data_IF_052388435405
#
_entry.id   IF_052388435405
#
_cell.length_a   1.000
_cell.length_b   1.000
_cell.length_c   1.000
_cell.angle_alpha   90.00
_cell.angle_beta   90.00
_cell.angle_gamma   90.00
#
_symmetry.space_group_name_H-M   'P 1'
#
loop_
_entity.id
_entity.type
_entity.pdbx_description
1 polymer ?
2 non-polymer ?
3 non-polymer ?
4 non-polymer ?
5 water ?
#
# COMPACT_ATOMS: atom_id res chain seq x y z
N UNK A 3 11.68 19.15 -5.98
CA UNK A 3 12.42 18.38 -7.02
C UNK A 3 11.71 18.42 -8.37
N UNK A 4 10.94 19.47 -8.64
CA UNK A 4 10.14 19.51 -9.89
C UNK A 4 11.05 19.44 -11.12
N UNK A 5 12.23 20.07 -11.03
CA UNK A 5 13.15 20.13 -12.20
C UNK A 5 13.85 18.80 -12.35
N UNK A 6 14.38 18.27 -11.23
CA UNK A 6 15.07 16.95 -11.27
C UNK A 6 14.11 15.90 -11.82
N UNK A 7 12.81 16.04 -11.53
CA UNK A 7 11.80 15.09 -12.08
C UNK A 7 11.70 15.38 -13.58
N UNK A 8 11.60 16.66 -13.93
CA UNK A 8 11.56 16.97 -15.36
C UNK A 8 12.83 16.47 -16.05
N UNK A 9 13.99 16.63 -15.40
CA UNK A 9 15.26 16.12 -15.89
C UNK A 9 15.19 14.60 -16.11
N UNK A 10 14.55 13.86 -15.18
CA UNK A 10 14.42 12.42 -15.33
C UNK A 10 13.45 12.09 -16.46
N UNK A 11 12.36 12.86 -16.58
CA UNK A 11 11.45 12.70 -17.69
C UNK A 11 12.19 12.88 -19.02
N UNK A 12 13.10 13.86 -19.09
CA UNK A 12 13.81 14.07 -20.34
C UNK A 12 14.66 12.84 -20.70
N UNK A 13 15.13 12.06 -19.72
CA UNK A 13 15.92 10.86 -19.95
C UNK A 13 15.04 9.66 -20.37
N UNK A 14 13.74 9.72 -20.09
CA UNK A 14 12.81 8.62 -20.39
C UNK A 14 12.19 8.77 -21.77
N UNK A 15 11.87 10.02 -22.09
CA UNK A 15 11.24 10.37 -23.34
C UNK A 15 12.30 10.33 -24.42
N UNK A 16 11.85 10.20 -25.66
CA UNK A 16 12.69 10.55 -26.79
C UNK A 16 12.85 12.07 -26.79
N UNK A 17 13.65 12.57 -27.73
CA UNK A 17 13.95 13.99 -27.77
C UNK A 17 12.77 14.83 -28.24
N UNK A 18 11.66 14.19 -28.64
CA UNK A 18 10.42 14.90 -28.97
C UNK A 18 9.49 15.01 -27.76
N UNK A 19 9.95 14.50 -26.60
CA UNK A 19 9.22 14.58 -25.35
C UNK A 19 8.16 13.47 -25.15
N UNK A 20 8.15 12.45 -26.03
CA UNK A 20 7.13 11.40 -26.00
C UNK A 20 7.63 10.16 -25.27
N UNK A 21 6.69 9.33 -24.75
CA UNK A 21 7.05 8.15 -23.97
C UNK A 21 6.63 6.86 -24.68
N UNK A 22 7.60 5.97 -24.92
CA UNK A 22 7.32 4.70 -25.55
C UNK A 22 7.01 3.64 -24.50
N UNK A 23 6.13 2.69 -24.85
CA UNK A 23 5.85 1.51 -24.05
C UNK A 23 6.81 0.36 -24.37
N UNK A 24 6.87 -0.66 -23.49
CA UNK A 24 7.80 -1.76 -23.68
C UNK A 24 7.57 -2.51 -24.99
N UNK A 25 8.68 -2.79 -25.66
CA UNK A 25 8.68 -3.45 -26.96
C UNK A 25 8.75 -4.97 -26.78
N UNK A 26 9.04 -5.44 -25.56
CA UNK A 26 9.07 -6.87 -25.26
C UNK A 26 8.49 -7.15 -23.88
N UNK A 27 7.96 -8.37 -23.64
CA UNK A 27 7.40 -8.68 -22.31
C UNK A 27 8.38 -8.58 -21.14
N UNK A 28 9.67 -8.89 -21.37
CA UNK A 28 10.67 -9.00 -20.32
C UNK A 28 12.02 -8.59 -20.88
N UNK A 29 12.83 -7.87 -20.08
CA UNK A 29 14.20 -7.53 -20.43
C UNK A 29 15.10 -7.74 -19.21
N UNK A 30 16.31 -8.27 -19.46
CA UNK A 30 17.38 -8.22 -18.48
C UNK A 30 17.95 -6.81 -18.48
N UNK A 31 17.80 -6.06 -17.39
CA UNK A 31 18.17 -4.65 -17.46
C UNK A 31 19.56 -4.42 -16.89
N UNK A 32 19.98 -5.24 -15.91
CA UNK A 32 21.37 -5.31 -15.47
C UNK A 32 21.60 -6.79 -15.18
N UNK A 33 22.85 -7.26 -15.03
CA UNK A 33 23.08 -8.70 -14.93
C UNK A 33 22.27 -9.36 -13.84
N UNK A 34 21.40 -10.29 -14.28
CA UNK A 34 20.62 -11.21 -13.47
C UNK A 34 19.39 -10.51 -12.87
N UNK A 35 19.10 -9.28 -13.33
CA UNK A 35 17.92 -8.56 -12.91
C UNK A 35 17.06 -8.31 -14.14
N UNK A 36 15.81 -8.81 -14.08
CA UNK A 36 14.85 -8.68 -15.16
C UNK A 36 13.65 -7.88 -14.70
N UNK A 37 13.12 -7.07 -15.64
CA UNK A 37 11.89 -6.33 -15.46
C UNK A 37 10.95 -6.77 -16.55
N UNK A 38 9.71 -7.08 -16.17
CA UNK A 38 8.72 -7.52 -17.14
C UNK A 38 7.29 -7.30 -16.68
N UNK A 39 6.38 -7.90 -17.46
CA UNK A 39 4.95 -7.65 -17.29
C UNK A 39 4.23 -8.86 -16.66
N UNK A 40 2.91 -8.72 -16.53
CA UNK A 40 2.07 -9.69 -15.86
C UNK A 40 2.12 -11.04 -16.56
N UNK A 41 2.16 -11.01 -17.89
CA UNK A 41 2.14 -12.27 -18.63
C UNK A 41 3.39 -13.12 -18.35
N UNK A 42 4.58 -12.50 -18.24
CA UNK A 42 5.78 -13.28 -17.97
C UNK A 42 5.75 -13.81 -16.55
N UNK A 43 5.24 -13.01 -15.59
CA UNK A 43 5.16 -13.44 -14.20
C UNK A 43 4.28 -14.70 -14.04
N UNK A 44 3.25 -14.80 -14.88
CA UNK A 44 2.25 -15.85 -14.79
C UNK A 44 2.55 -17.02 -15.73
N UNK A 45 3.71 -17.01 -16.40
CA UNK A 45 4.12 -18.07 -17.32
C UNK A 45 5.32 -18.79 -16.72
N UNK A 46 5.03 -19.80 -15.88
CA UNK A 46 6.04 -20.50 -15.12
C UNK A 46 7.02 -21.18 -16.06
N UNK A 47 6.57 -21.87 -17.15
CA UNK A 47 7.50 -22.44 -18.12
C UNK A 47 8.53 -21.43 -18.65
N UNK A 48 8.07 -20.22 -18.98
CA UNK A 48 8.96 -19.19 -19.48
C UNK A 48 9.97 -18.81 -18.38
N UNK A 49 9.49 -18.66 -17.15
CA UNK A 49 10.36 -18.27 -16.05
C UNK A 49 11.47 -19.30 -15.86
N UNK A 50 11.13 -20.60 -15.94
CA UNK A 50 12.08 -21.67 -15.73
C UNK A 50 13.16 -21.67 -16.82
N UNK A 51 12.74 -21.41 -18.07
CA UNK A 51 13.67 -21.32 -19.19
C UNK A 51 14.66 -20.17 -19.00
N UNK A 52 14.18 -19.00 -18.56
CA UNK A 52 15.05 -17.87 -18.28
C UNK A 52 15.92 -18.15 -17.05
N UNK A 53 15.52 -19.12 -16.22
CA UNK A 53 16.27 -19.46 -15.03
C UNK A 53 15.96 -18.52 -13.87
N UNK A 54 14.76 -17.93 -13.86
CA UNK A 54 14.35 -17.06 -12.78
C UNK A 54 14.16 -17.91 -11.52
N UNK A 55 14.82 -17.49 -10.43
CA UNK A 55 14.74 -18.16 -9.14
C UNK A 55 13.92 -17.37 -8.12
N UNK A 56 13.72 -16.06 -8.40
CA UNK A 56 13.08 -15.16 -7.47
C UNK A 56 12.17 -14.23 -8.27
N UNK A 57 10.94 -14.03 -7.76
CA UNK A 57 9.96 -13.15 -8.36
C UNK A 57 9.49 -12.15 -7.30
N UNK A 58 9.61 -10.87 -7.67
CA UNK A 58 9.17 -9.77 -6.86
C UNK A 58 8.02 -9.11 -7.59
N UNK A 59 6.79 -9.33 -7.09
CA UNK A 59 5.60 -8.73 -7.66
C UNK A 59 5.37 -7.37 -7.01
N UNK A 60 5.63 -6.34 -7.80
CA UNK A 60 5.53 -4.97 -7.33
C UNK A 60 4.12 -4.40 -7.53
N UNK A 61 3.15 -5.21 -7.94
CA UNK A 61 1.80 -4.72 -8.17
C UNK A 61 0.78 -5.72 -7.64
N UNK A 62 1.11 -6.37 -6.50
CA UNK A 62 0.24 -7.42 -5.99
C UNK A 62 -1.11 -6.82 -5.60
N UNK A 63 -2.19 -7.48 -6.02
CA UNK A 63 -3.52 -6.97 -5.68
C UNK A 63 -4.62 -7.67 -6.49
N UNK A 64 -5.86 -7.18 -6.30
CA UNK A 64 -7.04 -7.90 -6.76
C UNK A 64 -7.76 -7.16 -7.89
N UNK A 65 -7.32 -5.96 -8.21
CA UNK A 65 -7.99 -5.14 -9.21
C UNK A 65 -7.35 -5.33 -10.58
N UNK A 66 -7.95 -4.70 -11.60
CA UNK A 66 -7.47 -4.78 -12.97
C UNK A 66 -6.10 -4.10 -13.11
N UNK A 67 -5.73 -3.27 -12.11
CA UNK A 67 -4.48 -2.53 -12.13
C UNK A 67 -3.39 -3.28 -11.31
N UNK A 68 -3.68 -4.53 -10.93
CA UNK A 68 -2.81 -5.33 -10.09
C UNK A 68 -2.59 -6.72 -10.72
N UNK A 69 -1.61 -7.43 -10.17
CA UNK A 69 -1.34 -8.79 -10.58
C UNK A 69 -1.64 -9.69 -9.39
N UNK A 70 -2.60 -10.59 -9.57
CA UNK A 70 -3.25 -11.30 -8.48
C UNK A 70 -2.58 -12.65 -8.32
N UNK A 71 -1.35 -12.65 -7.76
CA UNK A 71 -0.56 -13.84 -7.55
C UNK A 71 -0.05 -13.90 -6.11
N UNK A 72 0.64 -14.99 -5.76
CA UNK A 72 1.07 -15.27 -4.40
C UNK A 72 2.13 -16.38 -4.39
N UNK A 73 2.65 -16.72 -3.20
CA UNK A 73 3.74 -17.69 -3.10
C UNK A 73 3.27 -19.07 -3.57
N UNK A 74 1.98 -19.34 -3.34
CA UNK A 74 1.38 -20.63 -3.66
C UNK A 74 1.56 -20.86 -5.15
N UNK A 75 1.19 -19.83 -5.93
CA UNK A 75 1.28 -19.84 -7.38
C UNK A 75 2.62 -20.44 -7.80
N UNK A 76 3.68 -20.17 -7.05
CA UNK A 76 5.05 -20.55 -7.48
C UNK A 76 5.62 -21.74 -6.69
N UNK A 77 4.83 -22.35 -5.81
CA UNK A 77 5.38 -23.44 -4.95
C UNK A 77 6.00 -24.57 -5.78
N UNK A 78 5.28 -25.07 -6.79
CA UNK A 78 5.77 -26.25 -7.54
C UNK A 78 7.10 -25.97 -8.24
N UNK A 79 7.35 -24.73 -8.66
CA UNK A 79 8.57 -24.43 -9.45
C UNK A 79 9.80 -24.25 -8.57
N UNK A 80 9.62 -24.07 -7.26
CA UNK A 80 10.75 -23.77 -6.41
C UNK A 80 11.21 -22.31 -6.57
N UNK A 81 10.34 -21.44 -7.07
CA UNK A 81 10.64 -20.01 -7.18
C UNK A 81 10.23 -19.30 -5.89
N UNK A 82 11.11 -18.40 -5.41
CA UNK A 82 10.91 -17.67 -4.18
C UNK A 82 10.19 -16.36 -4.51
N UNK A 83 9.15 -16.05 -3.76
CA UNK A 83 8.25 -14.95 -4.07
C UNK A 83 8.27 -13.90 -2.98
N UNK A 84 8.20 -12.64 -3.43
CA UNK A 84 7.86 -11.52 -2.58
C UNK A 84 6.86 -10.65 -3.30
N UNK A 85 5.79 -10.28 -2.57
CA UNK A 85 4.78 -9.38 -3.10
C UNK A 85 4.73 -8.06 -2.35
N UNK A 86 4.48 -6.99 -3.12
CA UNK A 86 4.25 -5.67 -2.61
C UNK A 86 2.95 -5.15 -3.21
N UNK A 87 1.98 -4.84 -2.34
CA UNK A 87 0.71 -4.31 -2.78
C UNK A 87 0.78 -2.82 -3.09
N UNK A 88 1.39 -2.46 -4.21
CA UNK A 88 1.54 -1.08 -4.55
C UNK A 88 0.50 -0.72 -5.60
N UNK A 89 0.14 0.55 -5.59
CA UNK A 89 -0.65 1.18 -6.62
C UNK A 89 0.23 2.08 -7.49
N UNK A 90 -0.09 2.13 -8.78
CA UNK A 90 0.63 2.98 -9.73
C UNK A 90 -0.04 4.35 -9.81
N UNK A 91 0.15 5.14 -8.76
CA UNK A 91 -0.37 6.50 -8.65
C UNK A 91 0.74 7.39 -8.10
N UNK A 92 0.62 8.70 -8.32
CA UNK A 92 1.63 9.66 -7.91
C UNK A 92 1.67 9.80 -6.39
N UNK A 93 0.60 9.38 -5.67
CA UNK A 93 0.57 9.54 -4.22
C UNK A 93 0.96 8.26 -3.47
N UNK A 94 1.07 7.11 -4.15
CA UNK A 94 1.45 5.90 -3.43
C UNK A 94 2.93 5.97 -2.99
N UNK A 95 3.21 5.70 -1.70
CA UNK A 95 4.56 5.88 -1.18
C UNK A 95 5.39 4.60 -1.36
N UNK A 96 5.80 4.35 -2.60
CA UNK A 96 6.58 3.16 -2.89
C UNK A 96 7.92 3.22 -2.16
N UNK A 97 8.39 4.42 -1.80
CA UNK A 97 9.70 4.57 -1.17
C UNK A 97 9.73 3.81 0.17
N UNK A 98 8.55 3.55 0.78
CA UNK A 98 8.50 2.79 2.02
C UNK A 98 8.88 1.34 1.81
N UNK A 99 8.99 0.91 0.55
CA UNK A 99 9.31 -0.46 0.21
C UNK A 99 10.70 -0.64 -0.38
N UNK A 100 11.44 0.48 -0.55
CA UNK A 100 12.70 0.41 -1.27
C UNK A 100 13.68 -0.51 -0.57
N UNK A 101 13.76 -0.45 0.77
CA UNK A 101 14.72 -1.26 1.53
C UNK A 101 14.33 -2.73 1.40
N UNK A 102 13.03 -3.04 1.55
CA UNK A 102 12.53 -4.40 1.46
C UNK A 102 12.81 -4.99 0.08
N UNK A 103 12.51 -4.26 -0.97
CA UNK A 103 12.76 -4.73 -2.32
C UNK A 103 14.26 -4.89 -2.56
N UNK A 104 15.08 -3.93 -2.10
CA UNK A 104 16.51 -4.04 -2.33
C UNK A 104 17.08 -5.27 -1.59
N UNK A 105 16.57 -5.56 -0.41
CA UNK A 105 17.03 -6.72 0.34
C UNK A 105 16.69 -8.00 -0.40
N UNK A 106 15.49 -8.04 -1.02
CA UNK A 106 15.06 -9.20 -1.76
C UNK A 106 15.92 -9.41 -3.01
N UNK A 107 16.24 -8.34 -3.73
CA UNK A 107 17.09 -8.43 -4.89
C UNK A 107 18.47 -8.93 -4.45
N UNK A 108 19.03 -8.34 -3.38
CA UNK A 108 20.31 -8.78 -2.83
C UNK A 108 20.32 -10.28 -2.46
N UNK A 109 19.25 -10.76 -1.82
CA UNK A 109 19.08 -12.16 -1.46
C UNK A 109 19.19 -13.04 -2.71
N UNK A 110 18.51 -12.65 -3.78
CA UNK A 110 18.52 -13.37 -5.03
C UNK A 110 19.92 -13.43 -5.62
N UNK A 111 20.61 -12.28 -5.67
CA UNK A 111 21.89 -12.20 -6.37
C UNK A 111 23.02 -12.74 -5.50
N UNK A 112 22.76 -12.94 -4.21
CA UNK A 112 23.77 -13.44 -3.31
C UNK A 112 24.04 -14.92 -3.61
N UNK A 113 23.06 -15.60 -4.23
CA UNK A 113 23.27 -16.93 -4.74
C UNK A 113 23.79 -16.78 -6.17
N UNK A 114 24.83 -17.56 -6.53
CA UNK A 114 25.51 -17.35 -7.80
C UNK A 114 24.64 -17.72 -8.99
N UNK A 115 23.68 -18.64 -8.79
CA UNK A 115 22.73 -19.02 -9.82
C UNK A 115 21.44 -18.20 -9.78
N UNK A 116 21.39 -17.17 -8.93
CA UNK A 116 20.15 -16.44 -8.70
C UNK A 116 19.82 -15.49 -9.85
N UNK A 117 18.55 -15.43 -10.24
CA UNK A 117 18.05 -14.44 -11.18
C UNK A 117 16.70 -13.95 -10.72
N UNK A 118 16.51 -12.62 -10.64
CA UNK A 118 15.27 -12.07 -10.10
C UNK A 118 14.49 -11.37 -11.21
N UNK A 119 13.18 -11.67 -11.27
CA UNK A 119 12.26 -10.88 -12.05
C UNK A 119 11.50 -9.95 -11.11
N UNK A 120 11.63 -8.64 -11.36
CA UNK A 120 10.81 -7.63 -10.72
C UNK A 120 9.78 -7.19 -11.73
N UNK A 121 8.50 -7.42 -11.44
CA UNK A 121 7.47 -7.15 -12.43
C UNK A 121 6.30 -6.37 -11.83
N UNK A 122 5.54 -5.73 -12.73
CA UNK A 122 4.27 -5.16 -12.36
C UNK A 122 3.28 -5.59 -13.45
N UNK A 123 2.27 -4.78 -13.74
CA UNK A 123 1.32 -5.15 -14.81
C UNK A 123 1.99 -5.04 -16.19
N UNK A 124 2.68 -3.93 -16.43
CA UNK A 124 3.30 -3.71 -17.72
C UNK A 124 4.82 -3.66 -17.62
N UNK A 125 5.38 -3.69 -16.40
CA UNK A 125 6.82 -3.64 -16.25
C UNK A 125 7.34 -2.25 -16.60
N UNK A 126 6.56 -1.23 -16.24
CA UNK A 126 6.73 0.12 -16.76
C UNK A 126 6.91 1.19 -15.67
N UNK A 127 6.21 1.08 -14.53
CA UNK A 127 6.25 2.14 -13.53
C UNK A 127 6.71 1.62 -12.17
N UNK A 128 5.90 0.76 -11.56
CA UNK A 128 6.17 0.22 -10.23
C UNK A 128 7.47 -0.58 -10.21
N UNK A 129 7.63 -1.54 -11.11
CA UNK A 129 8.77 -2.44 -11.02
C UNK A 129 10.07 -1.72 -11.33
N UNK A 130 10.19 -0.94 -12.43
CA UNK A 130 11.43 -0.19 -12.68
C UNK A 130 11.82 0.75 -11.57
N UNK A 131 10.84 1.33 -10.85
CA UNK A 131 11.18 2.21 -9.75
C UNK A 131 11.98 1.45 -8.69
N UNK A 132 11.53 0.23 -8.38
CA UNK A 132 12.20 -0.58 -7.36
C UNK A 132 13.62 -0.93 -7.81
N UNK A 133 13.81 -1.25 -9.09
CA UNK A 133 15.13 -1.66 -9.59
C UNK A 133 16.09 -0.48 -9.54
N UNK A 134 15.61 0.68 -9.98
CA UNK A 134 16.41 1.89 -9.95
C UNK A 134 16.81 2.19 -8.51
N UNK A 135 15.86 2.11 -7.57
CA UNK A 135 16.19 2.35 -6.16
C UNK A 135 17.27 1.36 -5.68
N UNK A 136 17.12 0.09 -6.06
CA UNK A 136 18.12 -0.92 -5.72
C UNK A 136 19.51 -0.53 -6.24
N UNK A 137 19.60 -0.09 -7.50
CA UNK A 137 20.90 0.25 -8.10
C UNK A 137 21.53 1.43 -7.35
N UNK A 138 20.69 2.36 -6.88
CA UNK A 138 21.18 3.52 -6.16
C UNK A 138 21.66 3.12 -4.78
N UNK A 139 20.87 2.28 -4.10
CA UNK A 139 21.09 1.96 -2.70
C UNK A 139 22.21 0.94 -2.54
N UNK A 140 22.33 0.00 -3.49
CA UNK A 140 23.20 -1.15 -3.33
C UNK A 140 24.37 -1.20 -4.33
N UNK A 141 24.26 -0.48 -5.44
CA UNK A 141 25.34 -0.43 -6.41
C UNK A 141 25.89 1.00 -6.57
N UNK A 142 25.52 1.90 -5.63
CA UNK A 142 26.04 3.25 -5.56
C UNK A 142 25.86 4.08 -6.83
N UNK A 143 24.83 3.82 -7.61
CA UNK A 143 24.61 4.60 -8.82
C UNK A 143 23.73 5.80 -8.50
N UNK A 144 24.06 6.97 -9.03
CA UNK A 144 23.15 8.08 -8.88
C UNK A 144 21.93 7.84 -9.75
N UNK A 145 20.86 8.57 -9.46
CA UNK A 145 19.56 8.30 -10.06
C UNK A 145 19.63 8.44 -11.57
N UNK A 146 20.41 9.41 -12.06
CA UNK A 146 20.47 9.64 -13.50
C UNK A 146 21.13 8.46 -14.20
N UNK A 147 22.23 7.93 -13.63
CA UNK A 147 22.90 6.80 -14.25
C UNK A 147 22.05 5.53 -14.12
N UNK A 148 21.39 5.34 -12.98
CA UNK A 148 20.58 4.15 -12.75
C UNK A 148 19.36 4.12 -13.66
N UNK A 149 18.64 5.23 -13.75
CA UNK A 149 17.47 5.28 -14.60
C UNK A 149 17.90 5.11 -16.05
N UNK A 150 19.03 5.70 -16.45
CA UNK A 150 19.48 5.66 -17.85
C UNK A 150 19.79 4.22 -18.27
N UNK A 151 20.45 3.46 -17.39
CA UNK A 151 20.86 2.11 -17.73
C UNK A 151 19.63 1.23 -17.84
N UNK A 152 18.67 1.41 -16.94
CA UNK A 152 17.45 0.61 -17.06
C UNK A 152 16.74 1.00 -18.35
N UNK A 153 16.59 2.30 -18.59
CA UNK A 153 15.87 2.77 -19.78
C UNK A 153 16.53 2.33 -21.09
N UNK A 154 17.87 2.17 -21.10
CA UNK A 154 18.52 1.70 -22.31
C UNK A 154 18.10 0.26 -22.61
N UNK A 155 17.79 -0.52 -21.58
CA UNK A 155 17.45 -1.92 -21.76
C UNK A 155 15.95 -2.21 -21.77
N UNK A 156 15.08 -1.25 -21.38
CA UNK A 156 13.64 -1.45 -21.45
C UNK A 156 12.95 -0.09 -21.44
N UNK A 157 11.93 0.06 -22.29
CA UNK A 157 11.13 1.28 -22.29
C UNK A 157 10.39 1.31 -20.96
N UNK A 158 10.71 2.27 -20.09
CA UNK A 158 10.07 2.39 -18.79
C UNK A 158 9.54 3.81 -18.66
N UNK A 159 8.65 4.01 -17.67
CA UNK A 159 8.05 5.30 -17.43
C UNK A 159 7.45 5.40 -16.04
N UNK A 160 8.29 5.46 -14.96
CA UNK A 160 7.77 5.70 -13.61
C UNK A 160 6.96 7.00 -13.58
N UNK A 161 5.83 6.97 -12.84
CA UNK A 161 5.02 8.19 -12.71
C UNK A 161 5.84 9.25 -11.97
N UNK A 162 5.39 10.52 -12.06
CA UNK A 162 6.18 11.62 -11.52
C UNK A 162 6.33 11.54 -10.00
N UNK A 163 5.40 10.88 -9.33
CA UNK A 163 5.50 10.77 -7.88
C UNK A 163 6.62 9.80 -7.52
N UNK A 164 6.66 8.65 -8.20
CA UNK A 164 7.76 7.73 -8.04
C UNK A 164 9.08 8.42 -8.36
N UNK A 165 9.14 9.24 -9.42
CA UNK A 165 10.37 9.92 -9.81
C UNK A 165 10.75 10.91 -8.73
N UNK A 166 9.76 11.63 -8.14
CA UNK A 166 10.09 12.52 -7.03
C UNK A 166 10.67 11.73 -5.85
N UNK A 167 10.16 10.53 -5.59
CA UNK A 167 10.67 9.70 -4.49
C UNK A 167 12.11 9.27 -4.76
N UNK A 168 12.42 8.95 -6.02
CA UNK A 168 13.78 8.60 -6.39
C UNK A 168 14.71 9.80 -6.23
N UNK A 169 14.25 11.01 -6.57
CA UNK A 169 15.06 12.20 -6.38
C UNK A 169 15.38 12.44 -4.90
N UNK A 170 14.40 12.22 -4.01
CA UNK A 170 14.65 12.42 -2.56
C UNK A 170 15.64 11.34 -2.07
N UNK A 171 15.49 10.10 -2.54
CA UNK A 171 16.46 9.08 -2.22
C UNK A 171 17.87 9.50 -2.65
N UNK A 172 17.98 9.99 -3.88
CA UNK A 172 19.25 10.42 -4.42
C UNK A 172 19.90 11.50 -3.55
N UNK A 173 19.13 12.51 -3.12
CA UNK A 173 19.68 13.59 -2.29
C UNK A 173 20.25 13.03 -0.98
N UNK A 174 19.51 12.10 -0.35
CA UNK A 174 19.93 11.49 0.89
C UNK A 174 21.21 10.68 0.70
N UNK A 175 21.23 9.79 -0.30
CA UNK A 175 22.42 8.98 -0.53
C UNK A 175 23.63 9.86 -0.86
N UNK A 176 23.44 10.92 -1.66
CA UNK A 176 24.54 11.80 -2.03
C UNK A 176 25.20 12.32 -0.75
N UNK A 177 24.37 12.88 0.14
CA UNK A 177 24.85 13.53 1.35
C UNK A 177 25.55 12.55 2.30
N UNK A 178 25.12 11.29 2.29
CA UNK A 178 25.69 10.29 3.17
C UNK A 178 26.99 9.72 2.59
N UNK A 179 27.31 10.09 1.35
CA UNK A 179 28.55 9.71 0.70
C UNK A 179 28.47 8.30 0.12
N UNK A 180 27.28 7.92 -0.34
CA UNK A 180 27.04 6.55 -0.77
C UNK A 180 26.90 6.45 -2.29
N UNK A 181 27.14 7.54 -3.02
CA UNK A 181 27.05 7.51 -4.47
C UNK A 181 28.45 7.61 -5.09
N UNK A 182 28.69 6.78 -6.14
CA UNK A 182 29.86 6.93 -6.98
C UNK A 182 29.70 8.18 -7.87
N UNK A 183 30.78 8.90 -8.23
CA UNK A 183 30.66 10.03 -9.16
C UNK A 183 30.42 9.55 -10.60
N UNK B 5 -16.99 -17.92 6.05
CA UNK B 5 -15.52 -17.82 5.79
C UNK B 5 -14.76 -17.86 7.11
N UNK B 6 -13.43 -17.82 7.03
CA UNK B 6 -12.58 -17.89 8.20
C UNK B 6 -11.76 -16.61 8.37
N UNK B 7 -11.21 -16.46 9.57
CA UNK B 7 -10.18 -15.48 9.87
C UNK B 7 -8.98 -15.64 8.92
N UNK B 8 -8.54 -16.88 8.70
CA UNK B 8 -7.43 -17.14 7.80
C UNK B 8 -7.71 -16.55 6.41
N UNK B 9 -8.94 -16.70 5.89
CA UNK B 9 -9.33 -16.13 4.61
C UNK B 9 -9.12 -14.61 4.58
N UNK B 10 -9.46 -13.93 5.68
CA UNK B 10 -9.28 -12.48 5.75
C UNK B 10 -7.79 -12.15 5.89
N UNK B 11 -7.06 -12.94 6.67
CA UNK B 11 -5.61 -12.79 6.75
C UNK B 11 -4.96 -12.93 5.38
N UNK B 12 -5.45 -13.85 4.55
CA UNK B 12 -4.86 -14.02 3.23
C UNK B 12 -5.04 -12.75 2.38
N UNK B 13 -6.08 -11.96 2.64
CA UNK B 13 -6.36 -10.72 1.90
C UNK B 13 -5.50 -9.57 2.39
N UNK B 14 -4.94 -9.66 3.62
CA UNK B 14 -4.17 -8.58 4.23
C UNK B 14 -2.70 -8.73 3.91
N UNK B 15 -2.24 -9.99 3.94
CA UNK B 15 -0.86 -10.34 3.72
C UNK B 15 -0.57 -10.24 2.23
N UNK B 16 0.71 -10.08 1.93
CA UNK B 16 1.20 -10.37 0.59
C UNK B 16 1.14 -11.88 0.40
N UNK B 17 1.49 -12.30 -0.81
CA UNK B 17 1.38 -13.72 -1.16
C UNK B 17 2.40 -14.58 -0.43
N UNK B 18 3.34 -13.97 0.31
CA UNK B 18 4.31 -14.71 1.12
C UNK B 18 3.82 -14.87 2.56
N UNK B 19 2.61 -14.39 2.84
CA UNK B 19 1.98 -14.48 4.16
C UNK B 19 2.43 -13.40 5.16
N UNK B 20 3.15 -12.36 4.71
CA UNK B 20 3.68 -11.32 5.58
C UNK B 20 2.79 -10.09 5.60
N UNK B 21 2.89 -9.31 6.71
CA UNK B 21 2.05 -8.13 6.90
C UNK B 21 2.88 -6.84 6.90
N UNK B 22 2.52 -5.92 6.00
CA UNK B 22 3.17 -4.62 5.93
C UNK B 22 2.47 -3.62 6.84
N UNK B 23 3.24 -2.65 7.37
CA UNK B 23 2.73 -1.52 8.12
C UNK B 23 2.41 -0.34 7.19
N UNK B 24 1.63 0.64 7.67
CA UNK B 24 1.24 1.77 6.82
C UNK B 24 2.45 2.54 6.30
N UNK B 25 2.37 2.88 5.02
CA UNK B 25 3.44 3.58 4.31
C UNK B 25 3.25 5.08 4.39
N UNK B 26 2.06 5.53 4.83
CA UNK B 26 1.79 6.95 5.03
C UNK B 26 0.96 7.16 6.30
N UNK B 27 1.04 8.35 6.92
CA UNK B 27 0.27 8.61 8.14
C UNK B 27 -1.26 8.52 8.01
N UNK B 28 -1.81 8.88 6.83
CA UNK B 28 -3.24 8.99 6.62
C UNK B 28 -3.55 8.61 5.16
N UNK B 29 -4.63 7.87 4.92
CA UNK B 29 -5.13 7.58 3.60
C UNK B 29 -6.65 7.75 3.54
N UNK B 30 -7.14 8.26 2.40
CA UNK B 30 -8.56 8.20 2.10
C UNK B 30 -8.87 6.79 1.60
N UNK B 31 -9.66 6.02 2.35
CA UNK B 31 -9.81 4.61 2.00
C UNK B 31 -11.08 4.37 1.19
N UNK B 32 -12.12 5.22 1.38
CA UNK B 32 -13.26 5.26 0.48
C UNK B 32 -13.69 6.71 0.50
N UNK B 33 -14.51 7.20 -0.46
CA UNK B 33 -14.71 8.65 -0.56
C UNK B 33 -15.18 9.27 0.75
N UNK B 34 -14.35 10.20 1.25
CA UNK B 34 -14.60 11.09 2.37
C UNK B 34 -14.35 10.38 3.71
N UNK B 35 -13.80 9.16 3.65
CA UNK B 35 -13.46 8.42 4.86
C UNK B 35 -11.96 8.19 4.86
N UNK B 36 -11.31 8.70 5.91
CA UNK B 36 -9.88 8.59 6.09
C UNK B 36 -9.55 7.71 7.30
N UNK B 37 -8.48 6.93 7.16
CA UNK B 37 -7.93 6.18 8.26
C UNK B 37 -6.49 6.67 8.46
N UNK B 38 -6.12 6.90 9.71
CA UNK B 38 -4.76 7.36 9.97
C UNK B 38 -4.28 7.10 11.39
N UNK B 39 -3.12 7.69 11.71
CA UNK B 39 -2.44 7.42 12.96
C UNK B 39 -2.57 8.60 13.96
N UNK B 40 -1.93 8.42 15.10
CA UNK B 40 -2.03 9.34 16.22
C UNK B 40 -1.48 10.70 15.82
N UNK B 41 -0.39 10.72 15.04
CA UNK B 41 0.23 11.99 14.70
C UNK B 41 -0.71 12.87 13.87
N UNK B 42 -1.46 12.28 12.91
CA UNK B 42 -2.36 13.08 12.10
C UNK B 42 -3.54 13.58 12.94
N UNK B 43 -4.04 12.75 13.85
CA UNK B 43 -5.15 13.13 14.71
C UNK B 43 -4.81 14.33 15.60
N UNK B 44 -3.54 14.41 16.00
CA UNK B 44 -3.04 15.43 16.93
C UNK B 44 -2.45 16.64 16.20
N UNK B 45 -2.56 16.71 14.87
CA UNK B 45 -2.09 17.83 14.07
C UNK B 45 -3.29 18.54 13.44
N UNK B 46 -3.82 19.52 14.17
CA UNK B 46 -5.04 20.20 13.79
C UNK B 46 -4.85 20.90 12.45
N UNK B 47 -3.74 21.65 12.23
CA UNK B 47 -3.49 22.26 10.92
C UNK B 47 -3.57 21.28 9.76
N UNK B 48 -3.03 20.07 9.92
CA UNK B 48 -3.08 19.09 8.84
C UNK B 48 -4.53 18.68 8.61
N UNK B 49 -5.27 18.44 9.70
CA UNK B 49 -6.66 18.04 9.58
C UNK B 49 -7.48 19.08 8.79
N UNK B 50 -7.24 20.36 9.10
CA UNK B 50 -7.98 21.45 8.46
C UNK B 50 -7.68 21.52 6.97
N UNK B 51 -6.41 21.27 6.61
CA UNK B 51 -6.00 21.28 5.19
C UNK B 51 -6.71 20.16 4.43
N UNK B 52 -6.77 18.96 5.02
CA UNK B 52 -7.47 17.83 4.42
C UNK B 52 -8.98 18.08 4.41
N UNK B 53 -9.46 19.00 5.26
CA UNK B 53 -10.87 19.31 5.30
C UNK B 53 -11.65 18.32 6.17
N UNK B 54 -10.98 17.75 7.16
CA UNK B 54 -11.63 16.84 8.09
C UNK B 54 -12.57 17.65 8.98
N UNK B 55 -13.84 17.21 9.05
CA UNK B 55 -14.87 17.85 9.88
C UNK B 55 -15.23 17.01 11.10
N UNK B 56 -14.88 15.71 11.06
CA UNK B 56 -15.26 14.77 12.09
C UNK B 56 -14.09 13.84 12.37
N UNK B 57 -13.80 13.62 13.65
CA UNK B 57 -12.72 12.73 14.10
C UNK B 57 -13.32 11.71 15.07
N UNK B 58 -13.05 10.44 14.74
CA UNK B 58 -13.44 9.31 15.55
C UNK B 58 -12.16 8.67 16.05
N UNK B 59 -11.88 8.85 17.33
CA UNK B 59 -10.71 8.26 17.98
C UNK B 59 -11.08 6.87 18.50
N UNK B 60 -10.56 5.86 17.81
CA UNK B 60 -10.88 4.46 18.10
C UNK B 60 -9.91 3.90 19.15
N UNK B 61 -9.02 4.72 19.73
CA UNK B 61 -8.07 4.22 20.70
C UNK B 61 -7.95 5.21 21.86
N UNK B 62 -9.09 5.82 22.24
CA UNK B 62 -9.04 6.85 23.28
C UNK B 62 -8.56 6.24 24.59
N UNK B 63 -7.61 6.91 25.26
CA UNK B 63 -7.12 6.37 26.52
C UNK B 63 -5.82 7.02 26.97
N UNK B 64 -5.23 6.46 28.03
CA UNK B 64 -4.16 7.14 28.76
C UNK B 64 -2.83 6.40 28.64
N UNK B 65 -2.83 5.19 28.10
CA UNK B 65 -1.63 4.35 28.08
C UNK B 65 -0.84 4.56 26.78
N UNK B 66 0.32 3.88 26.68
CA UNK B 66 1.16 3.98 25.50
C UNK B 66 0.45 3.42 24.26
N UNK B 67 -0.61 2.63 24.47
CA UNK B 67 -1.35 1.98 23.40
C UNK B 67 -2.60 2.80 23.03
N UNK B 68 -2.72 4.02 23.58
CA UNK B 68 -3.91 4.85 23.41
C UNK B 68 -3.52 6.24 22.94
N UNK B 69 -4.54 6.96 22.47
CA UNK B 69 -4.36 8.33 22.04
C UNK B 69 -5.19 9.21 22.97
N UNK B 70 -4.52 10.07 23.73
CA UNK B 70 -5.11 10.74 24.87
C UNK B 70 -5.65 12.09 24.42
N UNK B 71 -6.77 12.09 23.69
CA UNK B 71 -7.43 13.30 23.21
C UNK B 71 -8.90 13.31 23.64
N UNK B 72 -9.61 14.39 23.29
CA UNK B 72 -10.97 14.65 23.74
C UNK B 72 -11.59 15.79 22.92
N UNK B 73 -12.87 16.09 23.16
CA UNK B 73 -13.59 17.09 22.37
C UNK B 73 -12.95 18.48 22.53
N UNK B 74 -12.41 18.72 23.73
CA UNK B 74 -11.80 20.00 24.07
C UNK B 74 -10.70 20.27 23.07
N UNK B 75 -9.83 19.27 22.91
CA UNK B 75 -8.70 19.31 22.00
C UNK B 75 -9.12 19.93 20.68
N UNK B 76 -10.36 19.64 20.23
CA UNK B 76 -10.81 20.04 18.91
C UNK B 76 -11.77 21.25 18.97
N UNK B 77 -11.96 21.85 20.14
CA UNK B 77 -12.94 22.93 20.24
C UNK B 77 -12.64 24.05 19.23
N UNK B 78 -11.43 24.61 19.30
CA UNK B 78 -10.99 25.70 18.42
C UNK B 78 -11.43 25.46 16.97
N UNK B 79 -11.27 24.23 16.48
CA UNK B 79 -11.21 23.94 15.06
C UNK B 79 -12.60 23.83 14.45
N UNK B 80 -13.61 23.63 15.29
CA UNK B 80 -14.95 23.32 14.81
C UNK B 80 -15.05 21.87 14.31
N UNK B 81 -14.13 21.01 14.75
CA UNK B 81 -14.18 19.60 14.39
C UNK B 81 -14.99 18.84 15.45
N UNK B 82 -15.86 17.94 14.99
CA UNK B 82 -16.75 17.19 15.85
C UNK B 82 -16.06 15.87 16.21
N UNK B 83 -16.07 15.55 17.49
CA UNK B 83 -15.28 14.43 18.02
C UNK B 83 -16.18 13.35 18.59
N UNK B 84 -15.74 12.10 18.37
CA UNK B 84 -16.23 10.96 19.12
C UNK B 84 -15.06 10.08 19.51
N UNK B 85 -15.06 9.64 20.76
CA UNK B 85 -14.05 8.72 21.25
C UNK B 85 -14.61 7.37 21.67
N UNK B 86 -13.81 6.34 21.40
CA UNK B 86 -14.07 4.97 21.82
C UNK B 86 -12.81 4.47 22.51
N UNK B 87 -12.93 4.08 23.79
CA UNK B 87 -11.79 3.58 24.55
C UNK B 87 -11.54 2.11 24.26
N UNK B 88 -11.04 1.79 23.08
CA UNK B 88 -10.83 0.41 22.73
C UNK B 88 -9.36 0.06 22.99
N UNK B 89 -9.15 -1.22 23.27
CA UNK B 89 -7.84 -1.82 23.33
C UNK B 89 -7.63 -2.67 22.06
N UNK B 90 -6.39 -2.68 21.57
CA UNK B 90 -6.01 -3.49 20.43
C UNK B 90 -5.56 -4.88 20.89
N UNK B 91 -6.52 -5.69 21.34
CA UNK B 91 -6.29 -7.05 21.82
C UNK B 91 -7.33 -7.96 21.18
N UNK B 92 -7.04 -9.27 21.13
CA UNK B 92 -7.94 -10.24 20.52
C UNK B 92 -9.21 -10.44 21.37
N UNK B 93 -9.18 -10.02 22.65
CA UNK B 93 -10.32 -10.18 23.55
C UNK B 93 -11.25 -8.95 23.61
N UNK B 94 -10.78 -7.78 23.17
CA UNK B 94 -11.61 -6.58 23.27
C UNK B 94 -12.81 -6.68 22.31
N UNK B 95 -14.03 -6.42 22.82
CA UNK B 95 -15.23 -6.61 22.02
C UNK B 95 -15.58 -5.32 21.26
N UNK B 96 -14.79 -5.03 20.24
CA UNK B 96 -15.01 -3.83 19.45
C UNK B 96 -16.39 -3.89 18.76
N UNK B 97 -16.92 -5.08 18.51
CA UNK B 97 -18.20 -5.21 17.82
C UNK B 97 -19.31 -4.49 18.57
N UNK B 98 -19.16 -4.29 19.90
CA UNK B 98 -20.15 -3.57 20.67
C UNK B 98 -20.23 -2.10 20.28
N UNK B 99 -19.25 -1.62 19.50
CA UNK B 99 -19.18 -0.24 19.10
C UNK B 99 -19.49 -0.02 17.62
N UNK B 100 -19.74 -1.10 16.88
CA UNK B 100 -19.88 -1.00 15.44
C UNK B 100 -21.06 -0.10 15.07
N UNK B 101 -22.19 -0.21 15.78
CA UNK B 101 -23.36 0.61 15.45
C UNK B 101 -23.06 2.08 15.74
N UNK B 102 -22.45 2.35 16.90
CA UNK B 102 -22.11 3.71 17.30
C UNK B 102 -21.15 4.35 16.30
N UNK B 103 -20.10 3.64 15.91
CA UNK B 103 -19.13 4.18 14.98
C UNK B 103 -19.79 4.35 13.60
N UNK B 104 -20.62 3.38 13.16
CA UNK B 104 -21.26 3.54 11.86
C UNK B 104 -22.21 4.74 11.84
N UNK B 105 -22.89 5.01 12.96
CA UNK B 105 -23.76 6.17 13.06
C UNK B 105 -22.95 7.47 12.97
N UNK B 106 -21.77 7.49 13.60
CA UNK B 106 -20.93 8.68 13.55
C UNK B 106 -20.41 8.93 12.13
N UNK B 107 -20.00 7.87 11.43
CA UNK B 107 -19.55 7.99 10.05
C UNK B 107 -20.71 8.52 9.20
N UNK B 108 -21.90 7.93 9.36
CA UNK B 108 -23.09 8.37 8.63
C UNK B 108 -23.41 9.85 8.88
N UNK B 109 -23.32 10.27 10.14
CA UNK B 109 -23.53 11.68 10.54
C UNK B 109 -22.62 12.61 9.76
N UNK B 110 -21.34 12.24 9.68
CA UNK B 110 -20.34 13.00 8.99
C UNK B 110 -20.67 13.10 7.50
N UNK B 111 -20.99 11.97 6.87
CA UNK B 111 -21.14 11.92 5.42
C UNK B 111 -22.51 12.45 5.01
N UNK B 112 -23.42 12.65 5.98
CA UNK B 112 -24.74 13.13 5.67
C UNK B 112 -24.65 14.61 5.29
N UNK B 113 -23.62 15.29 5.78
CA UNK B 113 -23.31 16.64 5.35
C UNK B 113 -22.46 16.52 4.08
N UNK B 114 -22.79 17.31 3.05
CA UNK B 114 -22.12 17.14 1.76
C UNK B 114 -20.67 17.60 1.82
N UNK B 115 -20.32 18.50 2.73
CA UNK B 115 -18.93 18.91 2.94
C UNK B 115 -18.18 18.04 3.97
N UNK B 116 -18.83 16.98 4.48
CA UNK B 116 -18.29 16.24 5.62
C UNK B 116 -17.15 15.32 5.19
N UNK B 117 -16.08 15.23 6.01
CA UNK B 117 -15.03 14.25 5.86
C UNK B 117 -14.62 13.72 7.23
N UNK B 118 -14.55 12.39 7.38
CA UNK B 118 -14.30 11.81 8.70
C UNK B 118 -12.94 11.13 8.70
N UNK B 119 -12.17 11.38 9.77
CA UNK B 119 -10.99 10.61 10.06
C UNK B 119 -11.32 9.63 11.18
N UNK B 120 -11.17 8.32 10.88
CA UNK B 120 -11.22 7.28 11.88
C UNK B 120 -9.78 6.87 12.15
N UNK B 121 -9.30 7.07 13.38
CA UNK B 121 -7.90 6.81 13.65
C UNK B 121 -7.71 5.99 14.92
N UNK B 122 -6.53 5.36 15.01
CA UNK B 122 -6.11 4.75 16.25
C UNK B 122 -4.66 5.20 16.48
N UNK B 123 -3.83 4.39 17.12
CA UNK B 123 -2.42 4.80 17.32
C UNK B 123 -1.67 4.71 15.98
N UNK B 124 -1.90 3.64 15.23
CA UNK B 124 -1.19 3.45 13.97
C UNK B 124 -2.14 3.43 12.77
N UNK B 125 -3.45 3.41 13.00
CA UNK B 125 -4.37 3.40 11.88
C UNK B 125 -4.36 2.04 11.21
N UNK B 126 -4.16 1.00 12.01
CA UNK B 126 -3.83 -0.33 11.50
C UNK B 126 -4.80 -1.41 11.94
N UNK B 127 -5.32 -1.38 13.18
CA UNK B 127 -6.15 -2.46 13.68
C UNK B 127 -7.54 -1.96 14.09
N UNK B 128 -7.60 -1.17 15.15
CA UNK B 128 -8.85 -0.66 15.72
C UNK B 128 -9.62 0.14 14.68
N UNK B 129 -8.98 1.15 14.08
CA UNK B 129 -9.73 2.08 13.23
C UNK B 129 -10.20 1.41 11.95
N UNK B 130 -9.36 0.66 11.20
CA UNK B 130 -9.86 -0.01 10.01
C UNK B 130 -10.97 -0.99 10.27
N UNK B 131 -10.97 -1.67 11.45
CA UNK B 131 -12.06 -2.56 11.75
C UNK B 131 -13.40 -1.82 11.74
N UNK B 132 -13.45 -0.62 12.35
CA UNK B 132 -14.67 0.15 12.42
C UNK B 132 -15.12 0.54 11.00
N UNK B 133 -14.16 0.90 10.14
CA UNK B 133 -14.52 1.34 8.78
C UNK B 133 -15.11 0.17 7.98
N UNK B 134 -14.47 -0.98 8.08
CA UNK B 134 -14.91 -2.19 7.42
C UNK B 134 -16.32 -2.53 7.88
N UNK B 135 -16.56 -2.52 9.21
CA UNK B 135 -17.90 -2.79 9.71
C UNK B 135 -18.92 -1.80 9.16
N UNK B 136 -18.54 -0.50 9.12
CA UNK B 136 -19.41 0.50 8.51
C UNK B 136 -19.76 0.14 7.06
N UNK B 137 -18.77 -0.26 6.25
CA UNK B 137 -19.01 -0.53 4.83
C UNK B 137 -19.97 -1.72 4.73
N UNK B 138 -19.84 -2.68 5.63
CA UNK B 138 -20.72 -3.86 5.60
C UNK B 138 -22.15 -3.47 6.02
N UNK B 139 -22.26 -2.70 7.11
CA UNK B 139 -23.53 -2.41 7.73
C UNK B 139 -24.31 -1.35 6.95
N UNK B 140 -23.61 -0.37 6.35
CA UNK B 140 -24.25 0.80 5.76
C UNK B 140 -24.13 0.86 4.24
N UNK B 141 -23.14 0.19 3.66
CA UNK B 141 -22.96 0.22 2.21
C UNK B 141 -23.11 -1.19 1.62
N UNK B 142 -23.65 -2.11 2.42
CA UNK B 142 -24.03 -3.45 1.99
C UNK B 142 -22.88 -4.26 1.39
N UNK B 143 -21.64 -4.01 1.79
CA UNK B 143 -20.51 -4.74 1.24
C UNK B 143 -20.24 -5.98 2.08
N UNK B 144 -19.97 -7.10 1.43
CA UNK B 144 -19.50 -8.26 2.15
C UNK B 144 -18.11 -7.98 2.73
N UNK B 145 -17.73 -8.75 3.76
CA UNK B 145 -16.51 -8.45 4.51
C UNK B 145 -15.28 -8.54 3.62
N UNK B 146 -15.29 -9.49 2.67
CA UNK B 146 -14.15 -9.64 1.77
C UNK B 146 -13.97 -8.42 0.89
N UNK B 147 -15.06 -7.88 0.31
CA UNK B 147 -14.96 -6.74 -0.56
C UNK B 147 -14.61 -5.49 0.25
N UNK B 148 -15.17 -5.35 1.46
CA UNK B 148 -14.91 -4.18 2.28
C UNK B 148 -13.47 -4.16 2.74
N UNK B 149 -12.99 -5.28 3.30
CA UNK B 149 -11.62 -5.32 3.77
C UNK B 149 -10.65 -5.11 2.60
N UNK B 150 -10.96 -5.68 1.42
CA UNK B 150 -10.09 -5.59 0.25
C UNK B 150 -9.93 -4.14 -0.22
N UNK B 151 -11.03 -3.38 -0.22
CA UNK B 151 -10.99 -2.01 -0.71
C UNK B 151 -10.20 -1.15 0.27
N UNK B 152 -10.41 -1.36 1.57
CA UNK B 152 -9.63 -0.59 2.53
C UNK B 152 -8.15 -0.98 2.38
N UNK B 153 -7.85 -2.28 2.33
CA UNK B 153 -6.45 -2.74 2.20
C UNK B 153 -5.76 -2.24 0.93
N UNK B 154 -6.52 -2.06 -0.15
CA UNK B 154 -5.93 -1.55 -1.38
C UNK B 154 -5.45 -0.11 -1.15
N UNK B 155 -6.13 0.64 -0.27
CA UNK B 155 -5.83 2.03 -0.04
C UNK B 155 -4.96 2.32 1.19
N UNK B 156 -4.74 1.34 2.09
CA UNK B 156 -3.89 1.52 3.25
C UNK B 156 -3.49 0.13 3.77
N UNK B 157 -2.21 -0.02 4.12
CA UNK B 157 -1.73 -1.24 4.74
C UNK B 157 -2.41 -1.30 6.12
N UNK B 158 -3.30 -2.28 6.31
CA UNK B 158 -4.01 -2.44 7.56
C UNK B 158 -3.81 -3.87 8.03
N UNK B 159 -4.09 -4.13 9.31
CA UNK B 159 -3.91 -5.44 9.89
C UNK B 159 -4.70 -5.63 11.18
N UNK B 160 -6.06 -5.76 11.12
CA UNK B 160 -6.85 -6.00 12.32
C UNK B 160 -6.40 -7.32 12.95
N UNK B 161 -6.39 -7.34 14.29
CA UNK B 161 -5.98 -8.54 15.02
C UNK B 161 -7.04 -9.62 14.75
N UNK B 162 -6.69 -10.89 15.00
CA UNK B 162 -7.58 -12.00 14.67
C UNK B 162 -8.91 -11.96 15.43
N UNK B 163 -8.95 -11.33 16.59
CA UNK B 163 -10.19 -11.23 17.35
C UNK B 163 -11.15 -10.28 16.63
N UNK B 164 -10.61 -9.12 16.23
CA UNK B 164 -11.38 -8.20 15.41
C UNK B 164 -11.86 -8.87 14.14
N UNK B 165 -11.00 -9.66 13.48
CA UNK B 165 -11.36 -10.30 12.23
C UNK B 165 -12.45 -11.34 12.49
N UNK B 166 -12.36 -12.08 13.62
CA UNK B 166 -13.46 -13.00 13.96
C UNK B 166 -14.76 -12.24 14.17
N UNK B 167 -14.72 -11.04 14.76
CA UNK B 167 -15.92 -10.24 14.96
C UNK B 167 -16.53 -9.80 13.63
N UNK B 168 -15.67 -9.43 12.69
CA UNK B 168 -16.11 -9.06 11.35
C UNK B 168 -16.76 -10.27 10.64
N UNK B 169 -16.18 -11.47 10.82
CA UNK B 169 -16.77 -12.66 10.23
C UNK B 169 -18.16 -12.94 10.79
N UNK B 170 -18.35 -12.73 12.10
CA UNK B 170 -19.62 -12.94 12.76
C UNK B 170 -20.64 -11.95 12.21
N UNK B 171 -20.24 -10.68 12.09
CA UNK B 171 -21.12 -9.67 11.51
C UNK B 171 -21.52 -10.06 10.09
N UNK B 172 -20.54 -10.48 9.29
CA UNK B 172 -20.80 -10.87 7.91
C UNK B 172 -21.87 -11.96 7.84
N UNK B 173 -21.74 -12.99 8.68
CA UNK B 173 -22.68 -14.10 8.66
C UNK B 173 -24.10 -13.63 8.98
N UNK B 174 -24.23 -12.73 9.98
CA UNK B 174 -25.53 -12.20 10.36
C UNK B 174 -26.14 -11.37 9.24
N UNK B 175 -25.37 -10.44 8.66
CA UNK B 175 -25.87 -9.64 7.55
C UNK B 175 -26.27 -10.52 6.35
N UNK B 176 -25.46 -11.52 6.02
CA UNK B 176 -25.76 -12.40 4.91
C UNK B 176 -27.15 -13.01 5.14
N UNK B 177 -27.36 -13.59 6.33
CA UNK B 177 -28.59 -14.30 6.64
C UNK B 177 -29.82 -13.40 6.61
N UNK B 178 -29.63 -12.12 6.92
CA UNK B 178 -30.74 -11.19 6.97
C UNK B 178 -31.01 -10.59 5.60
N UNK B 179 -30.15 -10.90 4.60
CA UNK B 179 -30.32 -10.44 3.23
C UNK B 179 -29.90 -8.98 3.05
N UNK B 180 -28.89 -8.55 3.81
CA UNK B 180 -28.51 -7.16 3.87
C UNK B 180 -27.18 -6.90 3.16
N UNK B 181 -26.67 -7.90 2.44
CA UNK B 181 -25.46 -7.74 1.65
C UNK B 181 -25.80 -7.70 0.16
N UNK B 182 -25.11 -6.84 -0.60
CA UNK B 182 -25.15 -6.87 -2.05
C UNK B 182 -24.34 -8.07 -2.53
N UNK B 183 -24.71 -8.66 -3.70
CA UNK B 183 -23.94 -9.76 -4.29
C UNK B 183 -22.65 -9.24 -4.94
X LIG C 1 -1.54 -0.41 -17.51
X LIG C 1 -1.57 -0.03 -18.86
X LIG C 1 -0.62 0.76 -19.49
X LIG C 1 0.43 1.15 -18.66
X LIG C 1 3.16 0.04 -12.59
X LIG C 1 2.70 -0.72 -13.48
X LIG C 1 2.12 -1.86 -13.50
X LIG C 1 2.77 -0.19 -14.77
X LIG C 1 3.55 -0.73 -15.55
X LIG C 1 1.91 0.80 -15.16
X LIG C 1 1.82 1.37 -16.50
X LIG C 1 0.60 0.86 -17.31
X LIG C 1 -0.44 0.05 -16.76
X LIG C 1 -2.63 -0.46 -19.65
X LIG C 1 1.40 1.94 -19.25
X LIG D 1 1.82 -0.41 18.03
X LIG D 1 2.94 -0.63 17.21
X LIG D 1 2.92 -1.15 15.92
X LIG D 1 1.63 -1.45 15.47
X LIG D 1 -3.86 1.36 17.28
X LIG D 1 -4.20 0.28 16.73
X LIG D 1 -5.18 -0.46 16.86
X LIG D 1 -3.15 -0.16 15.85
X LIG D 1 -3.10 0.44 14.79
X LIG D 1 -2.21 -1.16 16.28
X LIG D 1 -1.01 -1.69 15.55
X LIG D 1 0.40 -1.30 16.15
X LIG D 1 0.57 -0.77 17.47
X LIG D 1 4.20 -0.31 17.72
X LIG D 1 1.60 -1.97 14.18
X LIG E 1 -11.05 6.91 -2.04
X LIG E 1 -11.98 5.88 -2.66
X LIG E 1 -11.19 8.37 -3.07
X LIG E 1 -9.41 6.42 -2.52
X LIG F 1 -21.53 2.61 22.20
X LIG F 1 -22.69 3.02 21.47
X LIG F 1 -21.48 1.13 22.39
X LIG F 1 -20.90 0.74 23.63
X LIG F 1 -21.35 1.44 24.79
X LIG F 1 -22.84 1.43 24.94
X LIG F 1 -23.26 2.24 26.05
#
# INVERSE_FOLDING_TARGET
GSFELSVQDLNDLLSDGSGCYSLPSQPCNEVTPRIYVGNASVAQDIPKLQKLGITHVLNAAEGRSFMHVNTNANFYKDSGITYLGIKANDTQEFNLSAYFERAADFIDQALAQKNGRVLVHCREGYSRSPTLVIAYLMMRQKMDVKSALSIVRQNREIGPNDGFLAQLCQLNDRLAKEGKLKP
GSFELSVQDLNDLLSDGSGCYSLPSQPCNEVTPRIYVGNASVAQDIPKLQKLGITHVLNAAEGRSFMHVNTNANFYKDSGITYLGIKANDTQEFNLSAYFERAADFIDQALAQKNGRVLVHCREGYSRSPTLVIAYLMMRQKMDVKSALSIVRQNREIGPNDGFLAQLCQLNDRLAKEGKLKP
I1Y C10 C11 C13 C14 O01 C02 O03 C04 O05 N06 C07 C08 C09 F12 F15
I1Y C10 C11 C13 C14 O01 C02 O03 C04 O05 N06 C07 C08 C09 F12 F15
DMS S O C1 C2
PEG C1 O1 C2 O2 C3 C4 O4
#
